data_IF_769565925938
#
_entry.id   IF_769565925938
#
_cell.length_a   1.000
_cell.length_b   1.000
_cell.length_c   1.000
_cell.angle_alpha   90.00
_cell.angle_beta   90.00
_cell.angle_gamma   90.00
#
_symmetry.space_group_name_H-M   'P 1'
#
loop_
_entity.id
_entity.type
_entity.pdbx_description
1 polymer ?
#
# COMPACT_ATOMS: atom_id res chain seq x y z
N UNK A 1 -55.06 -21.34 19.22
CA UNK A 1 -53.73 -20.96 19.72
C UNK A 1 -53.20 -19.62 18.75
N UNK A 2 -52.81 -18.38 19.19
CA UNK A 2 -52.44 -17.12 18.56
C UNK A 2 -50.87 -17.71 17.89
N UNK A 3 -51.16 -17.16 16.55
CA UNK A 3 -50.11 -17.27 15.67
C UNK A 3 -48.79 -16.65 16.16
N UNK A 4 -47.55 -17.71 15.81
CA UNK A 4 -46.22 -16.86 16.70
C UNK A 4 -45.65 -16.39 15.41
N UNK A 5 -45.16 -14.93 15.41
CA UNK A 5 -44.93 -14.02 14.08
C UNK A 5 -43.41 -15.02 13.86
N UNK A 6 -43.05 -15.00 12.40
CA UNK A 6 -42.18 -15.84 12.36
C UNK A 6 -40.58 -15.08 12.63
N UNK A 7 -39.71 -15.74 13.14
CA UNK A 7 -38.17 -15.19 13.70
C UNK A 7 -37.80 -14.17 12.55
N UNK A 8 -36.68 -13.37 12.90
CA UNK A 8 -36.83 -12.53 12.42
C UNK A 8 -36.04 -12.67 11.31
N UNK A 9 -35.60 -13.14 10.07
CA UNK A 9 -34.87 -13.35 8.85
C UNK A 9 -33.44 -12.84 9.23
N UNK A 10 -32.38 -13.38 8.66
CA UNK A 10 -31.17 -12.64 8.67
C UNK A 10 -31.35 -11.58 8.16
N UNK A 11 -30.53 -10.69 8.59
CA UNK A 11 -30.20 -9.32 7.78
C UNK A 11 -29.54 -9.16 6.76
N UNK A 12 -30.23 -8.56 6.09
CA UNK A 12 -30.27 -8.46 4.48
C UNK A 12 -29.02 -7.81 4.47
N UNK A 13 -28.83 -8.86 3.49
CA UNK A 13 -27.02 -8.20 3.55
C UNK A 13 -27.10 -6.80 2.21
N UNK A 14 -26.46 -5.66 3.23
CA UNK A 14 -27.09 -3.97 2.85
C UNK A 14 -26.07 -4.07 1.76
N UNK A 15 -27.00 -3.16 1.04
CA UNK A 15 -25.58 -2.14 0.24
C UNK A 15 -24.85 -2.32 0.22
N UNK A 16 -23.63 -1.81 -0.86
CA UNK A 16 -22.14 -1.91 -0.76
C UNK A 16 -22.33 0.15 -0.54
N UNK A 17 -22.56 0.29 0.57
CA UNK A 17 -22.28 2.17 0.71
C UNK A 17 -21.16 1.91 1.19
N UNK A 18 -20.50 3.04 0.16
CA UNK A 18 -18.82 2.93 0.36
C UNK A 18 -19.07 3.67 1.76
N UNK A 19 -18.30 3.97 2.88
CA UNK A 19 -17.80 4.76 3.83
C UNK A 19 -17.32 5.82 3.80
N UNK A 20 -18.26 6.83 3.06
CA UNK A 20 -17.17 7.71 2.27
C UNK A 20 -16.19 8.75 3.45
N UNK A 21 -17.13 8.49 4.67
CA UNK A 21 -16.07 9.05 6.17
C UNK A 21 -14.46 9.03 5.84
N UNK A 22 -14.46 7.46 5.34
CA UNK A 22 -13.14 6.83 5.24
C UNK A 22 -11.93 7.41 4.78
N UNK A 23 -12.36 7.70 2.82
CA UNK A 23 -11.88 8.21 1.92
C UNK A 23 -11.55 9.98 2.38
N UNK A 24 -12.31 10.72 3.37
CA UNK A 24 -11.95 11.99 3.98
C UNK A 24 -11.00 11.67 4.81
N UNK A 25 -10.74 9.93 5.47
CA UNK A 25 -9.78 10.58 6.95
C UNK A 25 -8.55 10.35 6.40
N UNK A 26 -7.77 11.09 7.52
CA UNK A 26 -6.02 10.54 7.09
C UNK A 26 -5.11 10.03 6.55
N UNK A 27 -5.36 8.89 7.29
CA UNK A 27 -5.52 7.47 6.80
C UNK A 27 -5.81 6.96 5.40
N UNK A 28 -7.52 7.61 5.17
CA UNK A 28 -7.82 7.07 3.85
C UNK A 28 -7.13 7.83 2.83
N UNK A 29 -6.46 8.89 2.86
CA UNK A 29 -5.96 9.93 2.06
C UNK A 29 -4.22 9.35 1.73
N UNK A 30 -3.56 8.75 2.89
CA UNK A 30 -2.43 8.26 3.13
C UNK A 30 -2.37 6.70 1.92
N UNK A 31 -2.87 6.03 2.23
CA UNK A 31 -3.45 5.00 1.42
C UNK A 31 -3.52 5.43 0.05
N UNK A 32 -4.72 6.17 -0.58
CA UNK A 32 -4.57 6.40 -2.10
C UNK A 32 -3.18 7.42 -2.37
N UNK A 33 -2.57 7.64 -1.87
CA UNK A 33 -1.13 8.12 -2.13
C UNK A 33 -0.35 7.07 -2.34
N UNK A 34 -0.14 6.03 -1.52
CA UNK A 34 0.79 4.88 -1.33
C UNK A 34 -0.01 3.62 -2.55
N UNK A 35 -1.30 3.97 -3.13
CA UNK A 35 -1.39 3.03 -4.24
C UNK A 35 -0.94 3.59 -5.81
N UNK A 36 -0.69 4.84 -5.36
CA UNK A 36 -0.71 6.04 -6.51
C UNK A 36 1.08 5.63 -6.62
N UNK A 37 1.55 6.22 -5.98
CA UNK A 37 2.92 5.80 -5.50
C UNK A 37 3.77 4.71 -6.02
N UNK A 38 3.08 3.82 -5.10
CA UNK A 38 3.30 2.14 -4.98
C UNK A 38 2.92 1.62 -6.75
N UNK A 39 1.77 1.93 -7.37
CA UNK A 39 1.23 1.72 -9.06
C UNK A 39 2.56 2.21 -9.67
N UNK A 40 2.46 3.45 -9.56
CA UNK A 40 3.69 4.55 -10.21
C UNK A 40 5.67 3.37 -10.22
N UNK A 41 5.60 2.89 -8.73
CA UNK A 41 6.65 2.32 -8.99
C UNK A 41 6.73 0.77 -9.58
N UNK A 42 5.88 -0.11 -9.23
CA UNK A 42 5.82 -1.17 -9.96
C UNK A 42 5.41 -0.99 -11.33
N UNK A 43 4.72 -0.18 -12.09
CA UNK A 43 4.28 0.02 -13.63
C UNK A 43 5.93 0.79 -13.94
N UNK A 44 6.65 1.65 -13.55
CA UNK A 44 7.65 1.64 -14.07
C UNK A 44 8.82 0.78 -14.56
N UNK A 45 8.97 0.20 -12.89
CA UNK A 45 9.78 -0.83 -13.27
C UNK A 45 9.24 -2.24 -14.20
N UNK A 46 8.18 -2.42 -14.37
CA UNK A 46 7.42 -3.14 -15.02
C UNK A 46 6.94 -3.32 -16.86
N UNK A 47 7.47 -1.40 -16.91
CA UNK A 47 8.10 -1.45 -18.49
C UNK A 47 9.12 -1.51 -19.29
N UNK A 48 9.87 -2.03 -18.25
CA UNK A 48 11.04 -2.37 -18.91
C UNK A 48 11.92 -3.76 -18.85
N UNK A 49 12.80 -4.36 -19.51
CA UNK A 49 12.95 -5.49 -19.55
C UNK A 49 14.07 -5.07 -17.79
N UNK A 50 13.67 -6.01 -16.90
CA UNK A 50 14.20 -6.29 -15.72
C UNK A 50 14.97 -7.35 -15.65
N UNK A 51 16.45 -7.50 -14.78
CA UNK A 51 17.28 -8.69 -14.52
C UNK A 51 17.64 -8.65 -13.32
N UNK A 52 17.81 -10.45 -12.68
CA UNK A 52 18.02 -9.96 -10.97
C UNK A 52 17.56 -9.26 -10.36
N UNK A 53 18.37 -8.76 -9.44
CA UNK A 53 17.25 -8.07 -8.53
C UNK A 53 16.54 -7.07 -8.56
N UNK A 54 15.84 -6.94 -9.79
CA UNK A 54 15.18 -5.84 -10.04
C UNK A 54 13.85 -6.89 -9.94
N UNK A 55 13.47 -8.64 -10.10
CA UNK A 55 12.70 -9.15 -10.12
C UNK A 55 11.95 -9.22 -8.24
N UNK A 56 13.09 -9.20 -7.49
CA UNK A 56 12.36 -8.90 -5.92
C UNK A 56 12.07 -7.37 -5.57
N UNK A 57 12.38 -6.65 -6.21
CA UNK A 57 11.91 -5.00 -6.19
C UNK A 57 10.11 -5.53 -6.45
N UNK A 58 10.36 -5.75 -7.63
CA UNK A 58 8.76 -5.75 -8.94
C UNK A 58 8.04 -6.90 -7.59
N UNK A 59 8.12 -7.78 -6.91
CA UNK A 59 7.37 -8.52 -6.55
C UNK A 59 7.34 -8.01 -4.81
N UNK A 60 7.98 -7.62 -4.51
CA UNK A 60 8.16 -6.49 -3.13
C UNK A 60 6.67 -5.43 -3.05
N UNK A 61 6.89 -4.63 -4.18
CA UNK A 61 5.75 -3.71 -4.11
C UNK A 61 4.70 -3.90 -4.89
N UNK A 62 4.45 -5.18 -5.55
CA UNK A 62 3.28 -5.72 -5.77
C UNK A 62 2.86 -6.68 -4.97
N UNK A 63 3.68 -6.99 -4.49
CA UNK A 63 2.56 -7.50 -2.92
C UNK A 63 2.47 -6.60 -2.13
N UNK A 64 3.12 -5.56 -1.62
CA UNK A 64 2.91 -4.66 -0.92
C UNK A 64 1.29 -3.61 -1.23
N UNK A 65 1.58 -3.39 -2.23
CA UNK A 65 0.21 -2.59 -3.12
C UNK A 65 -0.85 -3.43 -3.32
N UNK A 66 -0.75 -5.01 -3.78
CA UNK A 66 -1.91 -5.46 -3.53
C UNK A 66 -2.30 -5.42 -1.81
N UNK A 67 -1.68 -6.02 -0.95
CA UNK A 67 -2.29 -5.66 0.20
C UNK A 67 -2.41 -4.83 1.27
N UNK A 68 -2.07 -3.35 -0.13
CA UNK A 68 -2.61 -2.21 0.60
C UNK A 68 -4.30 -2.14 0.23
N UNK A 69 -4.07 -2.52 -1.03
CA UNK A 69 -5.40 -2.49 -1.78
C UNK A 69 -6.42 -3.13 -1.35
N UNK A 70 -6.13 -4.22 -0.86
CA UNK A 70 -6.83 -5.15 0.16
C UNK A 70 -7.43 -4.50 1.55
N UNK A 71 -6.65 -4.05 1.96
CA UNK A 71 -6.90 -2.80 3.29
C UNK A 71 -7.79 -2.18 3.29
N UNK A 72 -7.51 -1.01 2.06
CA UNK A 72 -8.02 -0.14 2.00
C UNK A 72 -9.81 -0.43 0.84
N UNK A 73 -9.41 -1.17 0.45
CA UNK A 73 -10.88 -2.03 0.10
C UNK A 73 -11.97 -2.32 1.34
N UNK A 74 -11.32 -3.12 2.54
CA UNK A 74 -12.02 -3.66 3.20
C UNK A 74 -12.66 -2.82 4.14
N UNK A 75 -11.56 -1.64 4.08
CA UNK A 75 -12.18 0.06 4.84
C UNK A 75 -13.32 0.10 4.49
N UNK A 76 -12.89 0.35 3.06
CA UNK A 76 -13.37 1.56 2.25
C UNK A 76 -14.88 0.98 2.30
N UNK A 77 -15.12 -0.74 2.44
CA UNK A 77 -16.44 -0.95 2.48
C UNK A 77 -16.88 -1.48 3.93
N UNK A 78 -16.64 -0.67 4.57
CA UNK A 78 -17.09 -1.23 6.22
C UNK A 78 -16.67 -2.52 6.57
N UNK A 79 -15.88 -3.33 6.17
CA UNK A 79 -16.46 -4.78 6.04
C UNK A 79 -14.76 -5.21 6.54
N UNK A 80 -13.74 -4.82 7.25
CA UNK A 80 -13.20 -5.35 7.97
C UNK A 80 -13.22 -6.49 9.08
N UNK A 81 -14.09 -6.26 10.02
CA UNK A 81 -15.01 -7.48 10.62
C UNK A 81 -15.06 -8.82 9.96
N UNK A 82 -15.62 -9.02 8.41
CA UNK A 82 -15.52 -10.04 7.98
C UNK A 82 -14.06 -10.87 7.81
N UNK A 83 -13.02 -10.40 8.54
CA UNK A 83 -12.14 -11.16 8.25
C UNK A 83 -11.56 -11.37 9.60
N UNK A 84 -11.70 -12.97 9.72
CA UNK A 84 -11.61 -13.67 11.31
C UNK A 84 -9.95 -13.43 11.74
N UNK A 85 -9.95 -13.14 13.06
CA UNK A 85 -8.70 -12.61 13.70
C UNK A 85 -8.26 -11.74 13.59
N UNK A 86 -8.21 -10.89 12.08
CA UNK A 86 -7.53 -9.60 11.73
C UNK A 86 -8.20 -8.55 12.04
N UNK A 87 -10.06 -8.50 11.50
CA UNK A 87 -11.09 -7.71 11.87
C UNK A 87 -11.02 -7.24 13.08
N UNK A 88 -10.92 -8.20 14.84
CA UNK A 88 -10.27 -7.61 15.86
C UNK A 88 -9.39 -7.05 16.21
N UNK A 89 -8.33 -6.90 15.39
CA UNK A 89 -7.15 -6.37 15.49
C UNK A 89 -6.52 -5.26 14.50
N UNK A 90 -7.69 -4.90 13.63
CA UNK A 90 -7.62 -3.91 12.49
C UNK A 90 -6.50 -2.65 12.49
N UNK A 91 -6.47 -1.94 13.24
CA UNK A 91 -5.61 -1.14 13.75
C UNK A 91 -3.66 -2.05 13.66
N UNK A 92 -4.00 -3.10 14.72
CA UNK A 92 -2.54 -3.70 14.37
C UNK A 92 -1.99 -3.81 13.11
N UNK A 93 -3.24 -4.79 12.20
CA UNK A 93 -3.05 -5.01 11.14
C UNK A 93 -2.43 -3.88 10.22
N UNK A 94 -2.95 -3.20 10.00
CA UNK A 94 -2.63 -1.90 9.28
C UNK A 94 -1.12 -1.17 10.02
N UNK A 95 -0.83 -1.10 11.08
CA UNK A 95 0.35 -0.75 11.28
C UNK A 95 1.29 -1.78 11.40
N UNK A 96 1.60 -3.09 11.48
CA UNK A 96 2.02 -3.80 10.88
C UNK A 96 2.45 -4.01 9.25
N UNK A 97 1.57 -3.69 8.55
CA UNK A 97 1.27 -3.78 6.93
C UNK A 97 2.07 -2.53 6.79
N UNK A 98 2.24 -1.43 7.35
CA UNK A 98 2.59 -0.01 6.87
C UNK A 98 4.29 -0.12 7.46
N UNK A 99 4.95 -0.36 8.75
CA UNK A 99 6.03 -0.56 8.85
C UNK A 99 6.84 -1.86 8.77
N UNK A 100 6.18 -3.23 9.11
CA UNK A 100 7.63 -4.09 8.56
C UNK A 100 7.11 -4.42 6.55
N UNK A 101 5.95 -4.33 6.03
CA UNK A 101 5.72 -4.55 4.63
C UNK A 101 6.31 -3.00 3.97
N UNK A 102 5.74 -2.49 4.42
CA UNK A 102 5.77 -0.90 3.34
C UNK A 102 6.96 -0.37 3.63
N UNK A 103 7.02 -0.36 4.31
CA UNK A 103 8.42 0.57 4.96
C UNK A 103 9.64 0.11 4.72
N UNK A 104 9.66 -1.17 5.23
CA UNK A 104 10.64 -2.50 4.84
C UNK A 104 11.05 -2.62 3.79
N UNK A 105 9.75 -3.37 2.74
CA UNK A 105 10.22 -3.89 1.59
C UNK A 105 10.57 -2.43 0.34
N UNK A 106 9.42 -1.63 0.87
CA UNK A 106 9.85 -0.59 -0.36
C UNK A 106 11.31 0.02 -0.41
N UNK A 107 11.91 0.61 1.31
CA UNK A 107 13.43 0.68 1.03
C UNK A 107 14.13 0.01 0.43
N UNK A 108 14.09 -0.88 0.74
CA UNK A 108 14.84 -2.40 0.03
C UNK A 108 14.63 -2.22 -1.35
N UNK A 109 13.54 -2.19 -1.95
CA UNK A 109 13.42 -2.04 -3.18
C UNK A 109 13.89 -0.86 -4.08
N UNK A 110 13.68 0.16 -3.58
CA UNK A 110 14.13 1.59 -3.38
C UNK A 110 15.84 1.55 -3.62
N UNK A 111 16.70 0.94 -2.54
CA UNK A 111 17.73 0.91 -2.33
C UNK A 111 18.52 0.17 -3.86
N UNK A 112 17.73 -0.94 -3.85
CA UNK A 112 17.96 -1.71 -5.30
C UNK A 112 17.99 -1.00 -6.88
N UNK A 113 17.01 -0.14 -6.86
CA UNK A 113 16.81 0.43 -7.76
C UNK A 113 17.85 1.90 -7.96
N UNK A 114 18.16 2.38 -6.54
CA UNK A 114 18.99 3.54 -6.77
C UNK A 114 20.41 2.95 -6.81
N UNK A 115 20.86 1.56 -6.78
CA UNK A 115 21.79 1.08 -6.78
C UNK A 115 22.36 1.03 -8.34
N UNK A 116 21.12 0.58 -8.62
CA UNK A 116 21.51 -0.06 -10.40
C UNK A 116 21.53 1.58 -11.08
N UNK A 117 20.55 2.55 -10.63
CA UNK A 117 21.07 3.49 -11.22
C UNK A 117 22.71 4.26 -11.44
N UNK A 118 22.61 4.09 -10.05
CA UNK A 118 24.49 4.66 -9.58
C UNK A 118 24.85 3.60 -10.82
N UNK A 119 24.96 2.85 -10.98
CA UNK A 119 25.41 1.56 -12.00
C UNK A 119 25.35 1.79 -13.06
N UNK A 120 24.24 2.57 -13.54
CA UNK A 120 24.30 3.33 -15.35
C UNK A 120 24.07 4.31 -15.46
N UNK A 121 25.12 5.10 -14.17
CA UNK A 121 25.27 6.51 -14.30
C UNK A 121 26.20 7.12 -15.62
N UNK A 122 27.05 6.42 -16.56
CA UNK A 122 27.51 6.64 -17.38
C UNK A 122 26.79 7.50 -18.62
N UNK A 123 25.65 6.70 -18.47
CA UNK A 123 24.47 6.99 -19.73
C UNK A 123 24.04 8.49 -19.51
N UNK A 124 24.13 9.17 -18.56
CA UNK A 124 24.21 10.65 -18.26
C UNK A 124 24.84 11.68 -19.08
N UNK A 125 25.59 11.41 -19.78
CA UNK A 125 27.22 11.79 -20.36
C UNK A 125 26.27 12.20 -21.63
N UNK A 126 26.99 13.82 -21.73
CA UNK A 126 26.38 14.37 -22.72
C UNK A 126 27.01 14.08 -23.87
N UNK A 127 26.63 13.37 -24.71
CA UNK A 127 26.70 12.93 -26.51
C UNK A 127 26.06 11.37 -26.15
N UNK A 128 25.40 10.67 -25.33
CA UNK A 128 24.84 9.70 -25.25
C UNK A 128 23.60 9.34 -26.23
N UNK A 129 23.31 8.67 -26.77
CA UNK A 129 22.06 9.00 -27.75
C UNK A 129 20.77 7.64 -28.07
N UNK A 130 21.98 6.32 -26.85
CA UNK A 130 20.99 5.42 -27.37
C UNK A 130 19.94 5.04 -25.80
N UNK A 131 19.32 4.30 -26.23
CA UNK A 131 17.81 3.92 -25.32
C UNK A 131 18.30 3.46 -23.61
N UNK A 132 18.23 4.37 -22.50
CA UNK A 132 19.27 3.79 -21.34
C UNK A 132 18.47 3.75 -20.58
N UNK A 133 18.16 2.30 -19.75
CA UNK A 133 17.63 2.46 -18.36
C UNK A 133 17.77 3.32 -17.26
N UNK A 134 18.79 3.68 -17.01
CA UNK A 134 18.86 4.59 -16.18
C UNK A 134 17.92 5.83 -15.57
N UNK A 135 16.82 6.72 -16.67
CA UNK A 135 16.24 7.79 -15.82
C UNK A 135 14.74 6.35 -15.64
N UNK A 136 14.41 5.34 -15.49
CA UNK A 136 13.64 4.47 -15.38
C UNK A 136 13.85 3.89 -14.01
N UNK A 137 15.59 3.60 -13.97
CA UNK A 137 15.55 2.91 -12.42
C UNK A 137 15.43 4.23 -11.49
N UNK A 138 16.10 5.33 -11.72
CA UNK A 138 15.86 6.37 -10.91
C UNK A 138 14.72 7.21 -10.87
N UNK A 139 13.64 6.94 -11.56
CA UNK A 139 12.24 7.94 -11.62
C UNK A 139 11.34 6.43 -10.58
N UNK A 140 11.71 5.21 -10.36
CA UNK A 140 11.28 3.94 -9.61
C UNK A 140 12.10 4.15 -8.32
N UNK A 141 13.07 4.73 -8.22
CA UNK A 141 13.90 4.61 -7.00
C UNK A 141 13.27 5.81 -6.16
N UNK A 142 12.75 7.21 -6.92
CA UNK A 142 12.41 8.12 -6.18
C UNK A 142 10.92 7.88 -5.80
N UNK A 143 10.08 7.27 -6.70
CA UNK A 143 9.21 6.91 -6.61
C UNK A 143 8.60 5.62 -5.53
N UNK A 144 9.55 5.15 -5.17
CA UNK A 144 9.80 4.09 -3.97
C UNK A 144 10.03 5.01 -2.60
N UNK A 145 11.09 5.71 -2.70
CA UNK A 145 11.38 6.64 -1.73
C UNK A 145 9.92 7.09 -1.00
N UNK A 146 9.18 7.95 -1.73
CA UNK A 146 7.93 8.85 -1.74
C UNK A 146 6.89 7.63 -1.04
N UNK A 147 6.78 6.39 -1.75
CA UNK A 147 5.56 5.52 -0.83
C UNK A 147 6.34 5.11 0.24
N UNK A 148 7.69 4.75 0.50
CA UNK A 148 8.17 4.48 1.77
C UNK A 148 7.92 5.53 2.99
N UNK A 149 7.57 6.87 2.31
CA UNK A 149 7.93 7.83 3.58
C UNK A 149 6.19 7.62 3.58
N UNK A 150 5.40 7.74 2.66
CA UNK A 150 3.85 7.35 2.99
C UNK A 150 3.61 6.63 3.96
N UNK A 151 3.96 4.94 3.71
CA UNK A 151 4.21 4.14 4.89
C UNK A 151 4.41 4.57 5.80
N UNK A 152 5.35 5.15 5.99
CA UNK A 152 6.15 5.79 7.72
C UNK A 152 4.86 6.37 8.23
N UNK A 153 4.54 7.16 7.63
CA UNK A 153 3.76 8.40 8.17
C UNK A 153 2.42 7.85 8.35
N UNK A 154 1.75 6.57 7.28
CA UNK A 154 0.69 5.88 8.26
C UNK A 154 0.93 4.87 9.04
N UNK A 155 2.03 4.54 9.48
CA UNK A 155 2.43 3.57 10.50
C UNK A 155 2.98 4.26 11.41
N UNK A 156 3.28 5.33 11.86
CA UNK A 156 3.31 6.38 12.63
C UNK A 156 2.25 6.95 13.23
N UNK A 157 0.90 7.17 12.48
CA UNK A 157 -0.62 6.95 12.39
C UNK A 157 -1.06 6.72 13.34
N UNK A 158 -1.27 5.51 12.66
CA UNK A 158 -1.77 4.23 13.55
C UNK A 158 -0.75 3.81 14.58
N UNK A 159 0.48 4.04 14.80
CA UNK A 159 1.32 3.78 16.42
C UNK A 159 0.72 4.78 17.24
N UNK A 160 0.51 6.68 16.71
CA UNK A 160 0.10 7.38 17.57
C UNK A 160 -1.44 6.97 18.24
N UNK A 161 -2.33 6.58 17.64
CA UNK A 161 -3.80 6.34 17.51
C UNK A 161 -3.85 5.28 18.77
N UNK A 162 -2.95 3.91 18.76
CA UNK A 162 -2.65 3.02 19.32
C UNK A 162 -1.92 3.17 20.80
N UNK A 163 -1.43 4.22 20.91
CA UNK A 163 -0.50 4.82 21.97
C UNK A 163 -1.75 5.54 22.91
N UNK A 164 -2.68 6.09 22.22
CA UNK A 164 -3.84 6.66 22.55
C UNK A 164 -5.25 5.86 23.42
N UNK A 165 -4.46 4.29 23.13
CA UNK A 165 -5.80 3.60 23.64
C UNK A 165 -6.81 3.47 22.42
N UNK A 166 -6.86 4.29 21.19
CA UNK A 166 -8.23 3.68 20.18
C UNK A 166 -7.62 2.81 19.40
N UNK A 167 -8.92 2.16 19.34
CA UNK A 167 -8.80 0.90 18.33
C UNK A 167 -8.94 0.66 16.65
N UNK A 168 -10.03 2.24 16.68
CA UNK A 168 -10.48 2.49 15.40
C UNK A 168 -9.08 3.03 14.11
N UNK A 169 -9.58 3.14 13.16
CA UNK A 169 -9.10 3.75 12.23
C UNK A 169 -9.48 4.98 11.36
N UNK A 170 -10.77 5.20 12.07
CA UNK A 170 -11.41 6.77 11.67
C UNK A 170 -11.32 7.71 12.74
#
# INVERSE_FOLDING_TARGET
PPAVPPPPGPPARGSLSLHRAYLRSPLGLLRLGQLVMGAAFWVTVAAHKYEGAAHFALFAAVLVWLLTLALFGLSLLGRWALVPWLGSRWLLTNLVHDLALGVGLYTAATGIMGYKAGRKSYCNLPGYSQHCLYGAYLSASICGAIAACLYLFSGLYCLSRRCRDQRDII
#
